data_IF_690655885234
#
_entry.id   IF_690655885234
#
_cell.length_a   1.000
_cell.length_b   1.000
_cell.length_c   1.000
_cell.angle_alpha   90.00
_cell.angle_beta   90.00
_cell.angle_gamma   90.00
#
_symmetry.space_group_name_H-M   'P 1'
#
loop_
_entity.id
_entity.type
_entity.pdbx_description
1 polymer ?
#
# COMPACT_ATOMS: atom_id res chain seq x y z
N UNK A 1 -25.90 40.21 17.02
CA UNK A 1 -26.42 39.62 15.77
C UNK A 1 -24.97 38.45 15.47
N UNK A 2 -25.43 37.21 15.02
CA UNK A 2 -24.81 36.73 14.47
C UNK A 2 -24.32 36.56 12.38
N UNK A 3 -23.65 36.56 11.76
CA UNK A 3 -23.70 36.34 10.30
C UNK A 3 -23.92 35.34 9.89
N UNK A 4 -24.79 35.65 8.68
CA UNK A 4 -25.78 34.37 8.14
C UNK A 4 -24.62 32.93 7.59
N UNK A 5 -25.29 32.47 7.36
CA UNK A 5 -24.65 30.77 7.53
C UNK A 5 -23.87 31.63 5.74
N UNK A 6 -23.36 31.15 5.21
CA UNK A 6 -22.77 31.02 3.40
C UNK A 6 -22.58 29.74 3.13
N UNK A 7 -21.79 28.83 4.05
CA UNK A 7 -21.03 27.63 3.56
C UNK A 7 -21.45 26.33 4.32
N UNK A 8 -21.36 25.21 4.00
CA UNK A 8 -21.64 23.86 4.39
C UNK A 8 -20.40 23.01 3.99
N UNK A 9 -19.56 22.47 4.64
CA UNK A 9 -18.23 21.85 4.35
C UNK A 9 -17.99 20.46 4.71
N UNK A 10 -18.25 19.60 3.72
CA UNK A 10 -18.27 18.35 4.06
C UNK A 10 -16.32 17.34 4.34
N UNK A 11 -16.09 16.88 5.60
CA UNK A 11 -14.89 15.59 5.03
C UNK A 11 -15.04 14.46 4.98
N UNK A 12 -14.99 14.31 3.06
CA UNK A 12 -15.50 12.58 3.32
C UNK A 12 -13.84 12.11 2.40
N UNK A 13 -13.16 12.44 2.66
CA UNK A 13 -12.06 11.88 1.83
C UNK A 13 -11.93 12.42 0.45
N UNK A 14 -10.98 11.33 -0.62
CA UNK A 14 -10.92 11.14 -1.63
C UNK A 14 -11.50 10.53 -3.27
N UNK A 15 -12.41 9.75 -2.09
CA UNK A 15 -13.25 8.53 -3.07
C UNK A 15 -14.80 8.72 -2.99
N UNK A 16 -15.19 9.88 -1.99
CA UNK A 16 -16.57 9.61 -1.45
C UNK A 16 -17.64 9.34 -2.78
N UNK A 17 -18.47 8.39 -3.04
CA UNK A 17 -19.10 8.29 -3.98
C UNK A 17 -20.55 10.00 -4.28
N UNK A 18 -20.57 10.73 -3.44
CA UNK A 18 -20.50 11.94 -3.58
C UNK A 18 -20.55 12.95 -4.31
N UNK A 19 -19.34 12.69 -4.88
CA UNK A 19 -18.67 13.51 -5.92
C UNK A 19 -19.01 13.16 -7.44
N UNK A 20 -19.43 11.83 -7.26
CA UNK A 20 -19.82 11.23 -8.22
C UNK A 20 -21.34 11.95 -9.16
N UNK A 21 -22.19 12.11 -7.70
CA UNK A 21 -23.09 12.25 -7.39
C UNK A 21 -24.00 14.02 -7.84
N UNK A 22 -23.20 14.50 -7.23
CA UNK A 22 -23.23 16.29 -6.81
C UNK A 22 -22.79 16.82 -8.45
N UNK A 23 -21.24 16.69 -9.13
CA UNK A 23 -21.12 16.89 -9.96
C UNK A 23 -20.23 18.23 -9.58
N UNK A 24 -19.68 18.95 -10.88
CA UNK A 24 -19.62 20.30 -10.52
C UNK A 24 -20.51 21.31 -10.07
N UNK A 25 -21.96 21.20 -10.37
CA UNK A 25 -22.57 22.11 -10.06
C UNK A 25 -23.16 22.20 -8.44
N UNK A 26 -23.01 21.24 -7.98
CA UNK A 26 -23.61 21.01 -6.59
C UNK A 26 -22.13 21.21 -5.80
N UNK A 27 -21.25 20.66 -6.08
CA UNK A 27 -20.09 20.24 -5.31
C UNK A 27 -19.12 21.45 -6.05
N UNK A 28 -19.01 22.35 -6.64
CA UNK A 28 -17.91 23.60 -7.03
C UNK A 28 -16.93 23.21 -6.81
N UNK A 29 -16.36 23.19 -5.15
CA UNK A 29 -15.51 22.89 -4.57
C UNK A 29 -15.00 21.76 -3.87
N UNK A 30 -13.82 21.24 -4.55
CA UNK A 30 -13.18 20.30 -3.69
C UNK A 30 -11.62 20.67 -3.92
N UNK A 31 -11.30 20.40 -2.52
CA UNK A 31 -10.02 20.23 -2.10
C UNK A 31 -9.39 19.04 -1.81
N UNK A 32 -8.23 18.61 -2.58
CA UNK A 32 -7.66 17.20 -2.51
C UNK A 32 -7.42 17.06 -0.95
N UNK A 33 -7.77 15.68 -0.17
CA UNK A 33 -6.99 15.57 1.28
C UNK A 33 -5.26 15.35 1.12
N UNK A 34 -5.20 16.37 2.35
CA UNK A 34 -3.32 16.41 2.30
C UNK A 34 -3.16 15.07 3.04
N UNK A 35 -2.00 14.42 2.11
CA UNK A 35 -1.15 13.28 2.47
C UNK A 35 -0.29 13.31 3.19
N UNK A 36 -0.75 12.32 4.40
CA UNK A 36 0.36 12.63 5.51
C UNK A 36 1.83 11.47 4.76
N UNK A 37 2.78 12.32 5.40
CA UNK A 37 3.82 12.12 5.36
C UNK A 37 4.54 10.32 6.75
N UNK A 38 4.18 9.17 6.36
CA UNK A 38 4.32 8.28 7.52
C UNK A 38 5.54 7.59 7.41
N UNK A 39 6.68 7.89 8.42
CA UNK A 39 7.81 6.52 8.74
C UNK A 39 7.63 5.47 9.74
N UNK A 40 8.13 4.73 8.98
CA UNK A 40 8.13 3.20 9.86
C UNK A 40 9.72 2.97 10.22
N UNK A 41 9.94 3.36 11.85
CA UNK A 41 11.44 2.97 12.11
C UNK A 41 11.88 1.82 12.17
N UNK A 42 10.78 0.53 12.39
CA UNK A 42 11.16 -0.97 11.81
C UNK A 42 10.20 -1.61 11.51
N UNK A 43 10.67 -1.57 10.06
CA UNK A 43 10.02 -2.28 9.34
C UNK A 43 9.29 -3.77 9.24
N UNK A 44 10.53 -5.07 9.77
CA UNK A 44 10.28 -5.66 10.21
C UNK A 44 9.54 -6.21 11.27
N UNK A 45 9.37 -5.51 12.55
CA UNK A 45 8.57 -5.45 13.50
C UNK A 45 7.08 -5.13 12.87
N UNK A 46 7.16 -3.85 12.06
CA UNK A 46 5.54 -3.79 11.53
C UNK A 46 5.19 -4.75 10.73
N UNK A 47 5.55 -4.77 9.81
CA UNK A 47 5.00 -5.97 8.67
C UNK A 47 4.33 -6.89 9.66
N UNK A 48 5.78 -7.82 10.93
CA UNK A 48 5.49 -9.02 11.45
C UNK A 48 3.97 -8.80 12.65
N UNK A 49 3.54 -7.33 12.80
CA UNK A 49 2.21 -6.96 13.75
C UNK A 49 1.34 -6.83 12.97
N UNK A 50 1.32 -6.22 11.56
CA UNK A 50 -0.28 -6.37 10.65
C UNK A 50 -0.25 -7.84 9.99
N UNK A 51 0.60 -8.77 10.05
CA UNK A 51 0.75 -9.78 9.28
C UNK A 51 -0.52 -10.26 9.87
N UNK A 52 -1.45 -10.86 10.76
CA UNK A 52 -2.70 -11.04 10.84
C UNK A 52 -3.82 -10.19 9.43
N UNK A 53 -3.53 -8.92 9.29
CA UNK A 53 -4.19 -8.48 8.39
C UNK A 53 -4.03 -8.62 7.05
N UNK A 54 -2.32 -8.85 7.03
CA UNK A 54 -1.90 -9.44 5.52
C UNK A 54 -2.50 -10.55 4.70
N UNK A 55 -2.64 -11.57 5.89
CA UNK A 55 -3.35 -13.01 5.83
C UNK A 55 -4.76 -13.25 5.62
N UNK A 56 -5.51 -11.69 6.08
CA UNK A 56 -7.13 -11.64 5.72
C UNK A 56 -6.87 -10.99 4.51
N UNK A 57 -5.93 -10.58 3.86
CA UNK A 57 -6.04 -9.87 2.74
C UNK A 57 -5.65 -11.20 1.25
N UNK A 58 -4.73 -11.84 1.92
CA UNK A 58 -4.37 -12.91 0.95
C UNK A 58 -5.45 -13.95 0.88
N UNK A 59 -6.19 -14.53 1.59
CA UNK A 59 -7.66 -14.82 1.91
C UNK A 59 -8.57 -14.57 0.76
N UNK A 60 -9.21 -13.37 0.69
CA UNK A 60 -9.88 -12.84 0.03
C UNK A 60 -9.38 -11.89 -1.45
N UNK A 61 -8.19 -13.00 -1.89
CA UNK A 61 -7.36 -12.96 -2.99
C UNK A 61 -7.46 -13.64 -4.09
N UNK A 62 -7.15 -13.97 -5.37
CA UNK A 62 -6.43 -14.93 -6.00
C UNK A 62 -5.43 -15.98 -5.53
N UNK A 63 -4.90 -15.05 -4.49
CA UNK A 63 -3.77 -16.19 -3.86
C UNK A 63 -3.99 -16.60 -2.28
N UNK A 64 -5.14 -16.86 -2.17
CA UNK A 64 -5.71 -17.24 -0.99
C UNK A 64 -5.27 -18.96 -0.18
N UNK A 65 -4.75 -19.49 -1.36
CA UNK A 65 -4.09 -20.77 -1.37
C UNK A 65 -2.72 -20.70 -1.29
N UNK A 66 -1.94 -19.57 -1.49
CA UNK A 66 -1.06 -19.46 -1.94
C UNK A 66 0.28 -20.29 -0.87
N UNK A 67 1.12 -21.23 -1.37
CA UNK A 67 2.26 -21.53 -0.42
C UNK A 67 3.36 -21.41 -1.28
N UNK A 68 4.27 -20.44 -0.63
CA UNK A 68 5.58 -19.94 -1.56
C UNK A 68 6.59 -19.16 -0.69
N UNK A 69 7.11 -18.18 -1.25
CA UNK A 69 8.15 -16.99 -1.14
C UNK A 69 7.58 -15.49 -1.82
N UNK A 70 8.14 -15.00 -0.66
CA UNK A 70 8.21 -13.38 -1.82
C UNK A 70 9.49 -12.73 -1.09
N UNK A 71 10.10 -12.20 -2.04
CA UNK A 71 11.01 -11.74 -1.41
C UNK A 71 11.26 -9.96 -1.80
N UNK A 72 11.46 -9.60 -0.96
CA UNK A 72 11.23 -7.49 -1.33
C UNK A 72 12.65 -7.02 -1.01
N UNK A 73 13.48 -6.43 -2.09
CA UNK A 73 14.50 -5.86 -2.18
C UNK A 73 14.57 -4.13 -1.63
N UNK A 74 15.01 -3.61 -1.12
CA UNK A 74 14.57 -1.95 -0.66
C UNK A 74 16.27 -1.36 -0.73
N UNK A 75 16.87 -2.45 -1.40
CA UNK A 75 18.09 -1.60 -2.02
C UNK A 75 19.36 -1.42 -0.62
N UNK A 76 18.72 -1.51 0.88
CA UNK A 76 19.79 -1.61 1.95
C UNK A 76 19.84 -2.43 2.82
N UNK A 77 18.81 -3.27 2.35
CA UNK A 77 18.08 -4.45 3.34
C UNK A 77 16.60 -4.73 2.70
N UNK A 78 15.47 -5.76 3.35
CA UNK A 78 14.92 -6.27 2.88
C UNK A 78 13.94 -7.26 3.62
N UNK A 79 13.13 -7.66 2.98
CA UNK A 79 12.06 -8.71 3.59
C UNK A 79 12.00 -10.19 2.82
N UNK A 80 12.17 -11.13 3.21
CA UNK A 80 11.44 -12.53 3.16
C UNK A 80 10.34 -12.90 3.85
N UNK A 81 9.22 -13.07 2.98
CA UNK A 81 8.02 -13.51 3.53
C UNK A 81 7.74 -14.80 3.44
N UNK A 82 7.55 -15.68 4.08
CA UNK A 82 7.04 -17.63 3.73
C UNK A 82 5.56 -17.45 4.28
N UNK A 83 4.75 -18.13 2.96
CA UNK A 83 3.52 -18.35 3.72
C UNK A 83 3.36 -19.90 2.93
N UNK A 84 2.46 -20.55 4.26
CA UNK A 84 2.01 -21.88 3.54
C UNK A 84 -0.03 -21.68 3.98
N UNK A 85 -0.05 -22.08 2.51
CA UNK A 85 -1.83 -22.11 2.61
C UNK A 85 -2.49 -20.66 2.70
N UNK A 86 -1.81 -19.48 2.24
CA UNK A 86 -2.44 -17.90 2.62
C UNK A 86 -2.01 -17.62 3.88
N UNK A 87 -1.30 -18.23 4.82
CA UNK A 87 -0.98 -18.25 5.93
C UNK A 87 0.96 -17.61 5.99
N UNK A 88 0.95 -16.75 6.80
CA UNK A 88 2.29 -16.18 7.06
C UNK A 88 3.16 -16.80 7.95
N UNK A 89 3.87 -17.89 7.62
CA UNK A 89 4.91 -18.62 8.57
C UNK A 89 5.97 -18.42 9.33
N UNK A 90 6.84 -17.31 8.39
CA UNK A 90 7.42 -16.54 8.68
C UNK A 90 8.10 -15.37 8.00
N UNK A 91 8.59 -14.59 8.74
CA UNK A 91 9.10 -13.23 8.11
C UNK A 91 10.06 -12.43 8.73
N UNK A 92 11.37 -12.27 7.98
CA UNK A 92 12.97 -12.25 8.09
C UNK A 92 13.71 -11.35 7.34
N UNK A 93 14.82 -10.70 8.04
CA UNK A 93 15.36 -10.10 7.10
C UNK A 93 16.01 -10.26 5.80
N UNK A 94 15.84 -9.54 4.51
CA UNK A 94 16.54 -10.55 3.32
C UNK A 94 17.34 -9.43 3.02
N UNK A 95 18.56 -10.17 2.34
CA UNK A 95 19.33 -9.15 1.16
C UNK A 95 19.93 -9.65 0.51
N UNK A 96 19.94 -8.88 -1.25
CA UNK A 96 20.86 -9.56 -1.93
C UNK A 96 22.16 -9.75 -1.81
N UNK A 97 22.36 -11.36 -2.37
CA UNK A 97 23.82 -11.43 -2.53
C UNK A 97 24.66 -10.52 -3.44
N UNK A 98 25.99 -10.01 -3.04
CA UNK A 98 26.58 -9.55 -4.06
C UNK A 98 26.50 -9.51 -5.55
N UNK A 99 26.02 -8.55 -6.31
CA UNK A 99 25.83 -8.97 -7.81
C UNK A 99 25.07 -10.06 -8.08
N UNK A 100 24.23 -10.64 -7.34
CA UNK A 100 23.34 -11.11 -8.14
C UNK A 100 21.53 -10.86 -7.18
N UNK A 101 21.11 -9.98 -8.11
CA UNK A 101 19.58 -9.32 -7.31
C UNK A 101 18.73 -10.05 -7.83
N UNK A 102 17.74 -11.54 -7.12
CA UNK A 102 16.85 -12.45 -7.22
C UNK A 102 15.34 -12.04 -6.74
N UNK A 103 15.18 -11.17 -6.12
CA UNK A 103 14.30 -10.30 -5.21
C UNK A 103 13.36 -10.34 -6.10
N UNK A 104 11.65 -10.80 -5.45
CA UNK A 104 10.81 -11.31 -6.27
C UNK A 104 10.16 -9.46 -6.30
N UNK A 105 10.27 -8.24 -6.26
CA UNK A 105 10.54 -7.10 -6.31
C UNK A 105 11.49 -5.97 -5.57
N UNK A 106 11.89 -4.99 -6.46
CA UNK A 106 12.70 -4.15 -5.68
C UNK A 106 11.52 -2.56 -5.62
N UNK A 107 11.92 -2.09 -4.50
CA UNK A 107 11.34 -0.47 -3.98
C UNK A 107 12.02 0.32 -3.10
N UNK A 108 12.23 1.33 -3.55
CA UNK A 108 12.83 2.59 -2.22
C UNK A 108 12.33 1.67 -0.88
N UNK A 109 12.43 1.78 0.26
CA UNK A 109 11.86 1.24 0.90
C UNK A 109 10.82 2.38 1.98
N UNK A 110 11.04 4.02 1.75
CA UNK A 110 9.95 5.20 1.30
C UNK A 110 9.30 4.90 0.57
N UNK A 111 9.94 4.54 -0.40
CA UNK A 111 7.95 4.97 -1.79
C UNK A 111 7.40 3.44 -1.21
N UNK A 112 8.38 2.48 -0.64
CA UNK A 112 7.11 1.51 -0.61
C UNK A 112 6.50 1.43 0.86
N UNK A 113 6.10 2.40 1.58
CA UNK A 113 5.66 3.35 2.38
C UNK A 113 4.43 3.54 1.74
N UNK A 114 4.02 4.16 0.73
CA UNK A 114 2.71 4.46 -0.14
C UNK A 114 2.48 3.25 -0.53
N UNK A 115 2.88 2.19 -1.15
CA UNK A 115 2.02 0.75 -1.13
C UNK A 115 1.54 0.42 0.17
N UNK A 116 2.27 0.16 1.31
CA UNK A 116 2.69 -0.49 2.31
C UNK A 116 0.84 -0.08 3.04
N UNK A 117 0.60 1.43 3.35
CA UNK A 117 -0.84 1.89 3.42
C UNK A 117 -1.95 2.28 2.48
N UNK A 118 -1.44 1.64 1.71
CA UNK A 118 -2.33 1.74 0.41
C UNK A 118 -2.84 2.98 -0.43
N UNK A 119 -2.00 4.04 -0.48
CA UNK A 119 -1.57 5.18 -0.70
C UNK A 119 -1.76 4.97 -2.07
N UNK A 120 -0.97 4.71 -2.72
CA UNK A 120 -0.65 4.26 -4.18
C UNK A 120 -0.65 2.62 -4.43
N UNK A 121 -1.09 2.38 -5.56
CA UNK A 121 -1.32 1.01 -6.40
C UNK A 121 -0.21 0.58 -6.35
N UNK A 122 0.43 -0.51 -6.93
CA UNK A 122 1.47 -1.21 -7.01
C UNK A 122 1.99 -0.23 -8.69
N UNK A 123 0.81 -0.37 -9.65
CA UNK A 123 0.67 -0.23 -10.83
C UNK A 123 1.01 1.68 -10.91
N UNK A 124 -0.01 2.29 -9.90
CA UNK A 124 1.19 3.74 -10.18
C UNK A 124 2.43 3.94 -9.38
N UNK A 125 2.77 3.43 -8.63
CA UNK A 125 4.60 3.70 -8.13
C UNK A 125 5.12 3.10 -9.41
N UNK A 126 4.98 1.98 -9.83
CA UNK A 126 5.78 1.68 -11.06
C UNK A 126 5.57 2.50 -12.38
N UNK A 127 4.63 4.18 -12.54
CA UNK A 127 5.01 4.45 -12.75
C UNK A 127 5.12 5.87 -12.62
N UNK A 128 5.25 5.91 -11.55
CA UNK A 128 6.10 7.00 -11.28
C UNK A 128 7.55 7.23 -10.26
N UNK A 129 8.05 5.76 -10.24
CA UNK A 129 9.12 5.42 -10.42
C UNK A 129 9.95 4.29 -11.19
N UNK A 130 11.11 4.45 -11.63
CA UNK A 130 11.75 3.44 -12.31
C UNK A 130 12.23 2.47 -11.58
N UNK A 131 12.72 2.82 -10.44
CA UNK A 131 13.29 2.15 -9.60
C UNK A 131 12.46 1.06 -8.52
N UNK A 132 11.03 1.20 -8.84
CA UNK A 132 9.74 -0.11 -8.42
C UNK A 132 10.01 -0.95 -9.18
N UNK A 133 10.14 -2.31 -8.92
CA UNK A 133 10.46 -3.50 -9.81
C UNK A 133 9.77 -4.18 -9.46
N UNK A 134 9.16 -5.14 -10.26
CA UNK A 134 8.67 -7.02 -9.90
C UNK A 134 9.14 -7.93 -11.24
N UNK A 135 9.47 -8.80 -10.62
CA UNK A 135 10.29 -9.71 -11.89
C UNK A 135 9.21 -10.20 -12.48
N UNK A 136 8.10 -10.95 -11.47
CA UNK A 136 7.94 -11.48 -12.08
C UNK A 136 5.92 -11.42 -11.64
N UNK A 137 4.83 -12.02 -12.88
CA UNK A 137 3.36 -11.97 -12.56
C UNK A 137 2.90 -13.04 -10.84
N UNK A 138 3.88 -13.69 -10.50
CA UNK A 138 3.71 -14.40 -9.08
C UNK A 138 3.70 -12.98 -8.01
N UNK A 139 4.36 -12.39 -8.17
CA UNK A 139 4.97 -11.40 -7.27
C UNK A 139 4.01 -10.23 -6.97
N UNK A 140 3.87 -9.79 -8.50
CA UNK A 140 2.20 -8.68 -8.93
C UNK A 140 1.32 -8.75 -8.28
N UNK A 141 0.89 -10.33 -8.23
CA UNK A 141 -0.42 -10.81 -8.07
C UNK A 141 -0.50 -10.76 -6.06
N UNK A 142 0.67 -11.03 -5.59
CA UNK A 142 1.23 -11.18 -4.41
C UNK A 142 1.02 -9.77 -3.68
N UNK A 143 1.67 -8.73 -4.50
CA UNK A 143 2.01 -7.52 -3.67
C UNK A 143 0.71 -6.84 -3.80
N UNK A 144 0.00 -6.92 -4.96
CA UNK A 144 -1.63 -6.39 -4.94
C UNK A 144 -2.24 -7.12 -4.03
N UNK A 145 -2.26 -8.40 -3.52
CA UNK A 145 -3.14 -8.86 -2.84
C UNK A 145 -2.78 -8.38 -1.27
N UNK A 146 -1.77 -7.79 -1.12
CA UNK A 146 -0.89 -7.44 0.25
C UNK A 146 -1.11 -6.28 0.81
N UNK A 147 -0.74 -5.46 -0.19
CA UNK A 147 -1.04 -3.95 -0.26
C UNK A 147 -1.93 -3.31 -1.06
N UNK A 148 -3.38 -3.59 -1.24
CA UNK A 148 -4.29 -3.46 -1.89
C UNK A 148 -4.59 -1.33 -1.83
N UNK A 149 -4.38 -0.99 -2.79
CA UNK A 149 -5.19 0.17 -2.95
C UNK A 149 -6.49 0.58 -2.10
N UNK A 150 -6.13 1.39 -0.83
CA UNK A 150 -7.29 1.82 -0.36
C UNK A 150 -7.47 3.12 0.44
N UNK A 151 -8.48 3.94 0.41
CA UNK A 151 -8.45 4.98 0.73
C UNK A 151 -8.61 4.93 1.79
N UNK A 152 -7.79 5.64 2.99
CA UNK A 152 -7.72 5.87 4.21
C UNK A 152 -7.67 7.40 4.44
N UNK A 153 -8.65 7.75 5.66
CA UNK A 153 -8.50 8.88 5.77
C UNK A 153 -8.44 9.01 7.90
N UNK A 154 -7.95 10.08 7.71
CA UNK A 154 -7.10 10.73 9.14
C UNK A 154 -7.56 12.15 9.51
N UNK A 155 -8.58 12.40 10.23
CA UNK A 155 -8.81 14.37 10.81
C UNK A 155 -7.50 14.58 11.46
N UNK A 156 -6.96 15.66 10.92
CA UNK A 156 -5.97 16.53 11.49
C UNK A 156 -6.41 17.39 12.98
#
# INVERSE_FOLDING_TARGET
DAPPLNEISFLLGSAHPVYDVLGDRLAPFYEPPYAWYVRVPDMLAFIRHIAPALERRIANSPAAAYTGELTLDFYRGGLHIVFDKGHITHIEPWRAAAYQNEADASCPALVFLQLLFGYRSLAELRYAFPDVRVEHSKAEVLLNALFPKKFSWVPG
#
